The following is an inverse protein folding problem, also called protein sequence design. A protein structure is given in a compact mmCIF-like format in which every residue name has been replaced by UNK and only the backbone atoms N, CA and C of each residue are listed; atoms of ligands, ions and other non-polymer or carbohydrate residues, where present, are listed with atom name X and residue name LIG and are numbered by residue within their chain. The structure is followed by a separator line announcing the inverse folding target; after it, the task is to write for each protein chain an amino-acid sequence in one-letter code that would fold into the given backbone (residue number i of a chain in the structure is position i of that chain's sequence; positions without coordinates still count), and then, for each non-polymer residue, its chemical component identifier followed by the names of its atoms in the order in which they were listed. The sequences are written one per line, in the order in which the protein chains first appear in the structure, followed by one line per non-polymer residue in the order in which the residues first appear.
data_IF_324447383475
#
_entry.id   IF_324447383475
#
_cell.length_a   1.000
_cell.length_b   1.000
_cell.length_c   1.000
_cell.angle_alpha   90.00
_cell.angle_beta   90.00
_cell.angle_gamma   90.00
#
_symmetry.space_group_name_H-M   'P 1'
#
loop_
_entity.id
_entity.type
_entity.pdbx_description
1 polymer ?
#
# COMPACT_ATOMS: atom_id res chain seq x y z
N UNK A 1 4.95 30.51 -1.61
CA UNK A 1 5.67 30.19 -0.45
C UNK A 1 4.81 28.46 -0.59
N UNK A 2 6.06 27.59 -0.82
CA UNK A 2 5.27 26.54 -0.62
C UNK A 2 4.49 25.87 0.61
N UNK A 3 3.71 24.81 0.46
CA UNK A 3 3.05 24.69 1.76
C UNK A 3 3.77 23.84 2.98
N UNK A 4 4.00 24.44 4.03
CA UNK A 4 4.44 24.04 5.24
C UNK A 4 4.66 23.00 5.71
N UNK A 5 5.37 21.81 5.23
CA UNK A 5 5.18 20.17 5.62
C UNK A 5 6.04 19.76 6.38
N UNK A 6 5.26 19.10 8.07
CA UNK A 6 5.79 18.72 8.73
C UNK A 6 6.53 17.14 8.05
N UNK A 7 7.33 16.17 8.71
CA UNK A 7 7.61 15.03 8.32
C UNK A 7 7.76 14.51 9.38
N UNK A 8 7.27 13.51 9.92
CA UNK A 8 6.73 12.20 10.86
C UNK A 8 7.10 11.42 10.48
N UNK A 9 7.96 10.64 11.20
CA UNK A 9 9.07 9.14 10.96
C UNK A 9 10.15 9.45 9.89
N UNK A 10 11.43 9.51 10.25
CA UNK A 10 12.18 9.29 10.07
C UNK A 10 13.47 8.02 9.20
N UNK A 11 12.28 7.18 8.88
CA UNK A 11 12.61 5.45 8.41
C UNK A 11 12.85 6.07 7.65
N UNK A 12 12.74 4.16 6.59
CA UNK A 12 13.23 4.42 5.09
C UNK A 12 12.08 4.98 4.15
N UNK A 13 10.68 4.92 4.51
CA UNK A 13 9.42 5.71 3.87
C UNK A 13 9.85 7.08 4.36
N UNK A 14 9.50 7.38 4.97
CA UNK A 14 10.07 8.65 5.58
C UNK A 14 10.75 9.52 5.08
N UNK A 15 11.99 8.85 5.10
CA UNK A 15 13.09 9.34 3.75
C UNK A 15 12.83 9.88 2.50
N UNK A 16 12.33 8.60 2.10
CA UNK A 16 11.54 8.78 0.72
C UNK A 16 10.29 9.68 0.25
N UNK A 17 9.70 10.00 1.09
CA UNK A 17 9.00 10.76 0.96
C UNK A 17 9.51 12.09 1.55
N UNK A 18 10.17 12.49 2.60
CA UNK A 18 11.29 13.93 2.52
C UNK A 18 11.86 14.35 1.82
N UNK A 19 12.73 13.39 0.66
CA UNK A 19 13.55 13.76 -0.66
C UNK A 19 12.57 14.16 -1.63
N UNK A 20 10.97 13.45 -1.89
CA UNK A 20 9.83 14.08 -2.67
C UNK A 20 9.65 15.31 -2.22
N UNK A 21 9.39 15.49 -1.04
CA UNK A 21 9.39 17.13 -0.82
C UNK A 21 10.24 18.07 -0.76
N UNK A 22 11.59 17.70 -0.69
CA UNK A 22 12.77 18.88 -0.84
C UNK A 22 12.78 19.17 -2.60
N UNK A 23 11.97 18.31 -3.88
CA UNK A 23 12.36 17.92 -4.94
C UNK A 23 11.35 18.84 -5.30
N UNK A 24 10.18 19.05 -4.63
CA UNK A 24 8.65 19.39 -4.94
C UNK A 24 8.75 21.19 -4.26
N UNK A 25 8.80 22.13 -5.20
CA UNK A 25 8.88 23.55 -4.75
C UNK A 25 7.43 24.12 -4.47
N UNK A 26 6.34 23.12 -4.55
CA UNK A 26 4.93 23.63 -3.98
C UNK A 26 5.13 22.87 -2.56
N UNK A 27 6.31 22.15 -1.98
CA UNK A 27 6.41 22.23 -0.34
C UNK A 27 7.45 22.65 0.37
N UNK A 28 7.70 22.91 1.97
CA UNK A 28 8.66 23.49 2.30
C UNK A 28 8.83 23.00 4.00
N UNK A 29 9.55 22.10 3.54
CA UNK A 29 10.04 21.40 5.19
C UNK A 29 9.99 21.97 6.23
N UNK A 30 9.61 21.77 6.97
CA UNK A 30 9.25 22.57 8.46
C UNK A 30 10.26 22.14 9.51
N UNK A 31 10.48 20.75 9.56
CA UNK A 31 10.98 20.15 10.67
C UNK A 31 10.37 18.48 10.41
N UNK A 32 11.83 17.99 11.20
CA UNK A 32 11.76 16.38 10.78
C UNK A 32 11.48 15.70 12.49
N UNK A 33 10.46 14.87 12.86
CA UNK A 33 10.17 14.39 13.87
C UNK A 33 10.26 12.76 13.71
N UNK A 34 11.11 12.31 14.91
CA UNK A 34 11.09 10.67 15.13
C UNK A 34 11.84 10.25 16.66
N UNK A 35 11.17 9.19 17.10
CA UNK A 35 11.99 8.86 18.48
C UNK A 35 13.59 8.75 18.58
N UNK A 36 13.97 8.38 17.68
CA UNK A 36 15.38 7.68 17.31
C UNK A 36 15.88 9.10 16.91
N UNK A 37 16.88 9.94 17.44
CA UNK A 37 17.98 10.41 17.39
C UNK A 37 18.82 10.47 16.03
N UNK A 38 19.35 9.21 16.25
CA UNK A 38 20.15 8.66 14.97
C UNK A 38 19.50 9.32 13.37
N UNK A 39 18.43 8.37 13.47
CA UNK A 39 17.35 8.78 12.09
C UNK A 39 17.00 9.97 11.69
N UNK A 40 16.92 10.99 12.64
CA UNK A 40 16.52 12.80 12.25
C UNK A 40 17.69 12.79 11.66
N UNK A 41 19.20 12.76 12.01
CA UNK A 41 19.94 13.17 12.26
C UNK A 41 20.92 12.96 11.03
N UNK A 42 20.51 11.72 10.26
CA UNK A 42 21.42 11.07 9.50
C UNK A 42 20.20 12.02 7.95
N UNK A 43 18.51 11.47 8.30
CA UNK A 43 18.15 12.02 7.28
C UNK A 43 17.98 13.86 6.94
N UNK A 44 18.15 14.65 7.98
CA UNK A 44 18.77 15.97 8.41
C UNK A 44 19.60 16.34 7.77
N UNK A 45 21.09 15.43 7.40
CA UNK A 45 22.10 15.22 6.87
C UNK A 45 21.75 15.31 5.68
N UNK A 46 21.17 14.21 5.05
CA UNK A 46 21.27 13.82 3.45
C UNK A 46 20.00 15.37 3.00
N UNK A 47 19.71 15.63 3.85
CA UNK A 47 18.13 16.83 3.34
C UNK A 47 19.56 18.17 3.10
N UNK A 48 20.54 18.25 3.75
CA UNK A 48 21.59 18.99 3.75
C UNK A 48 21.55 20.19 4.92
N UNK A 49 21.17 19.69 6.57
CA UNK A 49 21.58 19.99 7.69
C UNK A 49 20.68 20.84 8.11
N UNK A 50 19.75 21.38 7.90
CA UNK A 50 19.19 22.86 8.24
C UNK A 50 17.72 22.28 8.54
N UNK A 51 17.17 21.47 8.92
CA UNK A 51 15.42 21.62 9.18
C UNK A 51 15.93 21.18 10.78
N UNK A 52 14.78 21.93 11.47
CA UNK A 52 14.62 21.67 12.83
C UNK A 52 14.15 19.61 12.95
N UNK A 53 14.52 19.67 14.05
CA UNK A 53 14.80 17.88 14.75
C UNK A 53 13.88 17.88 16.13
N UNK A 54 12.87 17.58 15.74
CA UNK A 54 11.84 17.08 17.26
C UNK A 54 11.85 15.22 17.41
N UNK A 55 11.79 15.60 19.04
CA UNK A 55 11.32 13.91 19.81
C UNK A 55 10.40 13.45 19.43
N UNK A 56 9.09 14.31 19.64
CA UNK A 56 8.06 14.20 20.10
C UNK A 56 7.27 14.89 19.18
N UNK A 57 6.03 14.38 18.55
CA UNK A 57 5.13 14.62 17.43
C UNK A 57 4.41 16.51 17.50
N UNK A 58 3.86 15.85 19.06
CA UNK A 58 2.88 17.24 19.72
C UNK A 58 3.66 18.27 19.49
N UNK A 59 5.04 18.67 20.13
CA UNK A 59 5.98 19.68 20.47
C UNK A 59 5.91 20.09 18.83
N UNK A 60 6.60 19.54 18.13
CA UNK A 60 6.39 19.94 16.64
C UNK A 60 5.85 20.60 16.16
N UNK A 61 4.27 19.71 16.13
CA UNK A 61 3.20 20.48 15.53
C UNK A 61 2.38 21.82 15.87
N UNK A 62 2.72 21.90 17.13
CA UNK A 62 2.59 23.23 18.01
C UNK A 62 3.74 24.48 17.84
N UNK A 63 5.07 23.87 17.42
CA UNK A 63 6.02 24.99 17.07
C UNK A 63 6.50 25.28 15.52
N UNK A 64 5.71 24.68 14.74
CA UNK A 64 5.90 24.34 13.27
C UNK A 64 4.83 24.83 12.34
N UNK A 65 3.34 24.90 13.51
CA UNK A 65 2.26 25.02 12.85
C UNK A 65 2.00 24.71 11.36
N UNK A 66 2.15 23.73 11.11
CA UNK A 66 2.12 23.48 9.22
C UNK A 66 1.04 23.39 8.54
N UNK A 67 0.96 23.85 7.48
CA UNK A 67 -0.30 23.19 6.53
C UNK A 67 -0.39 21.57 6.11
N UNK A 68 0.60 20.95 6.22
CA UNK A 68 0.85 19.98 5.79
C UNK A 68 1.42 18.80 6.88
N UNK A 69 1.23 17.26 7.13
CA UNK A 69 1.53 16.80 8.08
C UNK A 69 2.01 15.41 7.33
N UNK A 70 3.16 14.78 6.89
CA UNK A 70 3.58 13.31 6.48
C UNK A 70 4.12 12.40 7.31
N UNK A 71 2.56 11.62 7.61
CA UNK A 71 3.29 10.30 8.60
C UNK A 71 3.83 9.37 8.31
N UNK A 72 4.87 8.68 8.52
CA UNK A 72 5.47 7.48 8.04
C UNK A 72 5.98 6.79 9.07
N UNK A 73 5.37 6.53 10.41
CA UNK A 73 5.40 5.81 11.54
C UNK A 73 5.48 4.33 11.40
N UNK A 74 4.81 3.87 12.75
CA UNK A 74 4.16 2.57 12.72
C UNK A 74 3.42 2.60 12.69
N UNK A 75 2.38 2.00 12.09
CA UNK A 75 1.08 2.02 11.95
C UNK A 75 0.24 2.18 13.26
N UNK A 76 0.68 1.89 14.73
CA UNK A 76 -0.03 1.66 15.92
C UNK A 76 -0.12 3.72 16.65
N UNK A 77 0.71 4.11 15.77
CA UNK A 77 0.98 5.71 15.72
C UNK A 77 0.08 6.55 15.23
N UNK A 78 -0.64 5.79 13.82
CA UNK A 78 -1.05 6.29 12.35
C UNK A 78 -2.83 7.57 12.82
N UNK A 79 -3.53 6.32 13.75
CA UNK A 79 -4.78 6.76 13.75
C UNK A 79 -4.91 8.16 14.58
N UNK A 80 -3.89 7.80 15.57
CA UNK A 80 -3.60 9.52 16.78
C UNK A 80 -3.07 10.47 16.29
N UNK A 81 -2.08 10.10 15.79
CA UNK A 81 -1.06 11.33 14.89
C UNK A 81 -1.86 12.06 13.97
N UNK A 82 -2.54 10.90 13.21
CA UNK A 82 -3.49 11.38 11.69
C UNK A 82 -4.68 12.29 12.21
N UNK A 83 -5.24 11.72 13.50
CA UNK A 83 -6.72 12.71 13.78
C UNK A 83 -6.26 13.65 14.96
N UNK A 84 -4.49 13.82 15.59
CA UNK A 84 -4.33 15.68 16.11
C UNK A 84 -4.30 16.63 14.91
N UNK A 85 -3.06 15.83 14.05
CA UNK A 85 -2.52 16.61 12.59
C UNK A 85 -3.72 17.03 12.09
N UNK A 86 -5.14 16.76 11.58
CA UNK A 86 -6.09 17.25 11.10
C UNK A 86 -7.02 17.53 11.80
N UNK A 87 -6.99 17.80 13.42
CA UNK A 87 -8.08 18.37 14.23
C UNK A 87 -7.13 20.10 14.53
N UNK A 88 -6.07 19.85 14.27
CA UNK A 88 -5.15 20.72 14.17
C UNK A 88 -5.15 21.85 12.99
N UNK A 89 -5.62 21.58 12.14
CA UNK A 89 -6.00 21.57 10.40
C UNK A 89 -4.95 21.84 9.85
N UNK A 90 -4.13 20.70 9.66
CA UNK A 90 -3.17 20.42 8.88
C UNK A 90 -4.03 19.35 7.91
N UNK A 91 -3.49 19.21 6.34
CA UNK A 91 -3.51 18.33 5.97
C UNK A 91 -2.54 17.35 6.41
N UNK A 92 -3.13 15.73 5.58
CA UNK A 92 -2.48 14.92 6.05
C UNK A 92 -2.13 13.43 5.02
N UNK A 93 -0.72 13.34 4.15
CA UNK A 93 -0.03 12.14 3.86
C UNK A 93 0.07 11.37 4.78
N UNK A 94 -0.48 9.77 4.70
CA UNK A 94 -0.53 9.04 5.90
C UNK A 94 -0.25 7.73 5.34
N UNK A 95 0.76 6.97 5.30
CA UNK A 95 1.53 5.81 5.18
C UNK A 95 0.61 4.91 5.49
N UNK A 96 0.55 3.99 4.88
CA UNK A 96 -0.48 2.58 4.52
C UNK A 96 -0.27 1.67 6.08
N UNK A 97 -0.62 0.66 6.64
CA UNK A 97 -2.32 0.81 6.78
C UNK A 97 -2.70 2.42 7.24
N UNK A 98 -4.08 2.30 7.48
CA UNK A 98 -5.02 4.07 7.66
C UNK A 98 -4.38 3.89 9.50
N UNK A 99 -4.56 2.78 10.07
CA UNK A 99 -5.02 2.47 11.28
C UNK A 99 -4.97 1.37 11.52
N UNK A 100 -4.52 0.36 12.77
CA UNK A 100 -4.32 -0.95 12.96
C UNK A 100 -5.83 -1.52 13.63
N UNK A 101 -6.46 -0.65 13.88
CA UNK A 101 -8.08 -0.92 13.70
C UNK A 101 -8.87 -0.44 12.69
N UNK A 102 -10.22 -0.84 12.66
CA UNK A 102 -11.39 -0.57 11.64
C UNK A 102 -12.20 0.92 12.09
N UNK A 103 -11.87 1.04 13.23
CA UNK A 103 -12.46 2.17 14.62
C UNK A 103 -11.60 3.06 14.71
N UNK A 104 -9.90 3.18 14.81
CA UNK A 104 -9.43 4.02 14.34
C UNK A 104 -9.36 4.23 12.84
N UNK A 105 -9.18 3.59 11.73
CA UNK A 105 -9.33 4.34 10.19
C UNK A 105 -10.91 5.03 10.04
N UNK A 106 -11.67 4.47 10.88
CA UNK A 106 -13.31 5.61 10.66
C UNK A 106 -13.18 6.67 11.79
N UNK A 107 -12.49 6.81 12.37
CA UNK A 107 -11.95 7.92 13.07
C UNK A 107 -10.98 8.93 12.09
N UNK A 108 -10.49 8.31 11.56
CA UNK A 108 -9.12 9.68 10.85
C UNK A 108 -10.17 9.86 9.59
N UNK A 109 -10.85 8.87 8.89
CA UNK A 109 -11.82 9.59 7.84
C UNK A 109 -12.66 10.64 8.29
N UNK A 110 -13.25 9.68 8.98
CA UNK A 110 -13.75 11.45 10.08
C UNK A 110 -13.97 12.52 10.23
N UNK A 111 -12.97 12.62 11.13
CA UNK A 111 -12.22 13.71 11.61
C UNK A 111 -11.41 14.66 10.18
N UNK A 112 -10.62 14.12 9.09
CA UNK A 112 -10.69 14.77 7.28
C UNK A 112 -11.50 15.12 6.97
N UNK A 113 -12.72 14.66 7.06
CA UNK A 113 -14.47 15.11 6.38
C UNK A 113 -14.69 16.23 7.29
N UNK A 114 -15.10 16.28 8.43
CA UNK A 114 -15.21 17.19 9.81
C UNK A 114 -13.99 18.13 9.45
N UNK A 115 -13.17 18.52 9.65
CA UNK A 115 -11.79 19.32 9.49
C UNK A 115 -12.02 19.94 8.22
N UNK A 116 -12.02 19.28 7.21
CA UNK A 116 -12.79 19.72 5.52
C UNK A 116 -11.06 19.65 4.81
N UNK A 117 -10.05 19.05 5.55
CA UNK A 117 -8.68 18.74 5.27
C UNK A 117 -8.17 17.45 4.51
N UNK A 118 -7.55 17.60 3.21
CA UNK A 118 -7.06 16.34 2.65
C UNK A 118 -6.53 15.54 3.35
N UNK A 119 -6.63 14.50 3.21
CA UNK A 119 -6.16 12.94 3.65
C UNK A 119 -6.14 11.83 2.76
N UNK A 120 -4.93 11.85 2.35
CA UNK A 120 -3.98 10.68 1.17
C UNK A 120 -3.40 9.38 1.82
N UNK A 121 -3.65 8.26 1.89
CA UNK A 121 -3.28 7.42 2.13
C UNK A 121 -2.43 6.51 0.97
N UNK A 122 -0.98 6.71 1.67
CA UNK A 122 0.27 6.09 0.96
C UNK A 122 -0.06 4.90 0.45
N UNK A 123 -1.21 4.70 -0.99
CA UNK A 123 -1.39 3.48 -1.69
C UNK A 123 -0.34 3.55 -3.14
N UNK A 124 1.10 3.38 -2.68
CA UNK A 124 1.82 3.08 -4.12
C UNK A 124 1.43 2.85 -5.70
N UNK A 125 0.92 1.94 -5.18
CA UNK A 125 0.03 1.00 -6.61
C UNK A 125 -0.68 1.92 -7.51
N UNK A 126 -1.39 2.83 -6.65
CA UNK A 126 -2.65 3.77 -7.01
C UNK A 126 -1.74 4.63 -8.16
N UNK A 127 -0.62 4.76 -8.15
CA UNK A 127 0.15 6.51 -8.52
C UNK A 127 1.37 5.90 -9.55
N UNK A 128 1.25 4.07 -9.50
CA UNK A 128 2.02 3.57 -10.83
C UNK A 128 1.36 3.24 -11.93
N UNK A 129 1.73 3.58 -13.50
CA UNK A 129 1.08 4.09 -14.61
C UNK A 129 0.79 2.45 -14.80
N UNK A 130 1.41 1.47 -15.18
CA UNK A 130 1.34 0.22 -15.45
C UNK A 130 -0.02 -0.58 -14.54
N UNK A 131 0.11 -0.08 -13.24
CA UNK A 131 -0.45 -1.00 -12.59
C UNK A 131 -2.43 0.13 -12.52
N UNK A 132 -2.06 1.01 -12.88
CA UNK A 132 -3.72 1.66 -13.20
C UNK A 132 -4.12 1.68 -14.48
N UNK A 133 -2.79 0.99 -15.74
CA UNK A 133 -3.45 0.36 -17.07
C UNK A 133 -3.67 -1.04 -16.30
N UNK A 134 -3.45 -1.40 -15.90
CA UNK A 134 -4.21 -3.74 -14.76
C UNK A 134 -5.41 -3.57 -14.53
N UNK A 135 -5.52 -2.29 -13.58
CA UNK A 135 -6.61 -1.98 -13.06
C UNK A 135 -7.65 -1.40 -13.97
N UNK A 136 -7.43 -0.81 -15.27
CA UNK A 136 -8.40 -0.48 -16.24
C UNK A 136 -8.78 -1.22 -17.24
N UNK A 137 -7.67 -2.30 -17.66
CA UNK A 137 -7.55 -3.46 -18.10
C UNK A 137 -9.01 -4.34 -17.29
N UNK A 138 -8.56 -4.65 -16.18
CA UNK A 138 -9.50 -5.64 -15.27
C UNK A 138 -10.99 -5.19 -15.45
N UNK A 139 -11.09 -3.59 -15.19
CA UNK A 139 -12.65 -3.62 -14.99
C UNK A 139 -13.27 -3.42 -16.22
N UNK A 140 -12.42 -3.63 -17.69
CA UNK A 140 -12.90 -4.09 -19.09
C UNK A 140 -13.37 -5.56 -19.07
N UNK A 141 -12.74 -6.57 -18.16
CA UNK A 141 -13.25 -8.05 -18.20
C UNK A 141 -14.59 -8.42 -17.94
N UNK A 142 -15.31 -7.46 -17.70
CA UNK A 142 -16.80 -7.94 -17.01
C UNK A 142 -16.92 -8.92 -15.66
N UNK A 143 -18.09 -9.12 -15.38
CA UNK A 143 -18.27 -9.42 -13.73
C UNK A 143 -18.56 -10.91 -14.01
N UNK A 144 -18.59 -11.49 -13.03
CA UNK A 144 -17.26 -11.55 -11.41
C UNK A 144 -15.90 -11.77 -12.64
N UNK A 145 -15.39 -11.34 -11.34
CA UNK A 145 -13.37 -11.13 -11.56
C UNK A 145 -13.20 -12.61 -10.30
N UNK A 146 -11.84 -12.80 -11.33
CA UNK A 146 -10.92 -13.88 -10.12
C UNK A 146 -9.84 -13.09 -10.13
N UNK A 147 -9.49 -12.78 -8.96
CA UNK A 147 -7.78 -11.71 -8.51
C UNK A 147 -7.11 -12.69 -8.10
N UNK A 148 -6.07 -12.86 -8.31
CA UNK A 148 -5.07 -13.53 -7.76
C UNK A 148 -3.71 -12.89 -7.44
N UNK A 149 -3.18 -12.49 -6.60
CA UNK A 149 -2.10 -12.06 -5.97
C UNK A 149 -1.28 -12.25 -5.38
N UNK A 150 0.10 -12.17 -4.76
CA UNK A 150 0.86 -12.58 -4.05
C UNK A 150 1.95 -11.59 -3.88
N UNK A 151 2.89 -11.61 -2.54
CA UNK A 151 4.07 -11.27 -2.20
C UNK A 151 4.66 -11.79 -1.31
N UNK A 152 5.60 -13.12 -2.20
CA UNK A 152 6.75 -14.07 -0.68
C UNK A 152 8.15 -13.27 -0.91
N UNK A 153 8.14 -12.70 0.40
CA UNK A 153 9.74 -11.75 0.18
C UNK A 153 10.80 -13.01 1.18
N UNK A 154 11.57 -13.63 0.37
CA UNK A 154 12.86 -14.10 0.79
C UNK A 154 13.69 -13.05 1.31
N UNK A 155 14.07 -13.03 2.85
CA UNK A 155 14.54 -12.25 3.73
C UNK A 155 15.63 -12.70 4.53
N UNK A 156 17.25 -12.45 4.32
CA UNK A 156 17.84 -12.51 4.89
C UNK A 156 18.61 -11.54 5.82
N UNK A 157 19.48 -12.06 6.89
CA UNK A 157 20.23 -10.93 7.69
C UNK A 157 19.26 -9.87 8.28
N UNK A 158 19.87 -8.69 8.29
CA UNK A 158 19.19 -6.61 8.40
C UNK A 158 17.56 -6.77 8.09
N UNK A 159 17.30 -7.29 6.83
CA UNK A 159 15.72 -7.56 6.00
C UNK A 159 15.16 -8.42 7.00
N UNK A 160 15.26 -9.60 7.48
CA UNK A 160 14.72 -10.41 8.47
C UNK A 160 14.46 -9.94 9.55
N UNK A 161 15.85 -9.37 10.22
CA UNK A 161 15.64 -8.66 11.46
C UNK A 161 14.36 -7.51 11.40
N UNK A 162 14.38 -7.11 10.40
CA UNK A 162 13.43 -5.93 10.33
C UNK A 162 11.84 -6.94 10.23
N UNK A 163 11.78 -7.85 9.13
CA UNK A 163 10.27 -8.60 9.22
C UNK A 163 9.92 -9.36 10.69
N UNK A 164 11.04 -9.48 11.25
CA UNK A 164 10.73 -9.99 13.01
C UNK A 164 10.45 -9.04 13.68
N UNK A 165 10.77 -7.77 13.50
CA UNK A 165 10.52 -6.42 13.97
C UNK A 165 8.60 -6.23 13.78
N UNK A 166 8.72 -5.96 12.85
CA UNK A 166 7.30 -5.81 12.13
C UNK A 166 6.67 -7.08 12.45
N UNK A 167 6.86 -8.45 12.66
CA UNK A 167 5.69 -9.42 13.19
C UNK A 167 5.56 -9.03 14.31
N UNK A 168 5.99 -8.69 15.29
CA UNK A 168 5.21 -7.80 16.96
C UNK A 168 3.76 -7.27 16.70
N UNK A 169 4.03 -6.51 15.63
CA UNK A 169 2.43 -5.86 15.83
C UNK A 169 1.49 -5.94 14.11
N UNK A 170 2.42 -6.38 13.26
CA UNK A 170 1.36 -6.81 12.28
C UNK A 170 1.64 -8.25 11.31
N UNK A 171 0.82 -8.52 10.44
CA UNK A 171 0.96 -9.93 9.77
C UNK A 171 1.70 -9.71 8.62
N UNK A 172 2.29 -10.45 7.43
CA UNK A 172 2.42 -9.83 6.11
C UNK A 172 1.48 -9.53 4.88
N UNK A 173 0.17 -10.33 5.59
CA UNK A 173 -1.51 -9.99 5.41
C UNK A 173 -1.67 -8.70 4.98
N UNK A 174 -1.24 -8.60 6.83
CA UNK A 174 -2.08 -6.56 6.62
C UNK A 174 -1.00 -5.94 5.97
N UNK A 175 0.51 -5.80 6.66
CA UNK A 175 1.32 -5.38 5.91
C UNK A 175 0.86 -5.01 4.49
N UNK A 176 1.55 -6.35 3.82
CA UNK A 176 1.92 -6.33 2.31
C UNK A 176 0.58 -6.09 1.63
N UNK A 177 -0.71 -6.99 2.30
CA UNK A 177 -1.83 -7.27 1.69
C UNK A 177 -2.67 -6.06 1.69
N UNK A 178 -2.48 -5.06 2.23
CA UNK A 178 -3.40 -3.98 2.12
C UNK A 178 -3.32 -3.32 0.94
N UNK A 179 -2.36 -3.28 -0.11
CA UNK A 179 -2.35 -2.75 -0.89
C UNK A 179 -2.46 -3.42 -2.50
N UNK A 180 -2.27 -4.69 -1.82
CA UNK A 180 -2.97 -5.47 -3.29
C UNK A 180 -4.31 -5.89 -3.18
N UNK A 181 -4.85 -5.91 -1.95
CA UNK A 181 -6.15 -5.64 -1.59
C UNK A 181 -7.37 -4.28 -2.04
N UNK A 182 -6.27 -3.11 -1.59
CA UNK A 182 -7.15 -1.55 -2.47
C UNK A 182 -7.24 -1.49 -3.63
N UNK A 183 -6.05 -2.71 -4.58
CA UNK A 183 -6.41 -2.87 -5.95
C UNK A 183 -7.33 -3.61 -5.98
N UNK A 184 -7.81 -4.65 -6.10
CA UNK A 184 -8.67 -5.60 -5.87
C UNK A 184 -10.11 -5.03 -5.75
N UNK A 185 -10.53 -4.04 -4.30
CA UNK A 185 -11.40 -3.28 -4.07
C UNK A 185 -11.45 -2.64 -5.27
N UNK A 186 -10.80 -1.38 -5.96
CA UNK A 186 -10.48 -0.86 -7.12
C UNK A 186 -10.94 -1.34 -8.42
N UNK A 187 -10.34 -2.83 -8.44
CA UNK A 187 -11.19 -3.43 -9.65
C UNK A 187 -12.46 -3.59 -9.73
N UNK A 188 -13.37 -4.34 -8.60
CA UNK A 188 -14.84 -4.94 -8.80
C UNK A 188 -15.16 -3.26 -8.32
N UNK A 189 -14.98 -2.42 -7.67
CA UNK A 189 -15.68 -1.05 -7.21
C UNK A 189 -17.27 -2.20 -6.55
N UNK A 190 -16.83 -3.14 -5.87
CA UNK A 190 -18.09 -3.77 -5.47
C UNK A 190 -17.66 -4.03 -3.81
N UNK A 191 -18.72 -4.24 -2.78
CA UNK A 191 -18.57 -4.12 -1.44
C UNK A 191 -18.03 -5.74 -0.86
N UNK A 192 -16.83 -5.77 -0.31
CA UNK A 192 -16.47 -6.90 0.38
C UNK A 192 -17.65 -7.50 1.20
N UNK A 193 -18.14 -8.97 1.01
CA UNK A 193 -19.12 -9.48 2.13
C UNK A 193 -18.13 -10.75 2.90
N UNK A 194 -17.51 -11.66 2.89
CA UNK A 194 -17.09 -12.40 3.00
C UNK A 194 -15.46 -12.59 2.97
N UNK A 195 -14.85 -13.14 4.17
CA UNK A 195 -13.17 -13.10 3.72
C UNK A 195 -13.00 -14.94 4.80
N UNK A 196 -12.10 -14.94 4.65
CA UNK A 196 -11.17 -16.33 5.06
C UNK A 196 -9.82 -16.21 4.84
N UNK A 197 -9.24 -16.36 5.88
CA UNK A 197 -7.93 -16.45 5.95
C UNK A 197 -7.30 -17.63 6.87
N UNK A 198 -5.84 -17.89 6.11
CA UNK A 198 -4.72 -18.78 6.63
C UNK A 198 -3.34 -18.42 7.08
N UNK A 199 -2.78 -19.00 8.42
CA UNK A 199 -1.62 -18.63 8.58
C UNK A 199 -0.90 -19.61 8.76
N UNK A 200 0.72 -19.31 8.94
CA UNK A 200 1.43 -20.33 8.95
C UNK A 200 2.91 -19.78 9.95
N UNK A 201 2.96 -20.48 10.56
CA UNK A 201 4.51 -19.72 11.37
C UNK A 201 5.51 -21.12 10.93
N UNK A 202 6.36 -20.19 9.89
CA UNK A 202 7.71 -21.04 9.45
C UNK A 202 8.97 -21.07 10.13
N UNK A 203 9.16 -20.68 11.40
CA UNK A 203 10.22 -19.94 11.80
C UNK A 203 10.28 -19.85 12.99
N UNK A 204 11.44 -20.49 13.65
CA UNK A 204 11.32 -20.63 15.25
C UNK A 204 12.41 -19.43 15.61
N UNK A 205 12.67 -18.89 15.43
CA UNK A 205 12.94 -17.00 15.11
C UNK A 205 11.91 -16.27 15.59
N UNK A 206 10.49 -16.25 15.36
CA UNK A 206 9.40 -15.50 16.07
C UNK A 206 8.93 -16.25 17.01
N UNK A 207 8.23 -15.61 17.86
CA UNK A 207 7.29 -15.68 18.80
C UNK A 207 6.29 -17.02 18.36
N UNK A 208 5.68 -17.46 19.51
CA UNK A 208 4.94 -18.52 19.27
C UNK A 208 3.32 -18.74 18.74
N UNK A 209 3.14 -17.28 18.97
CA UNK A 209 1.68 -16.67 18.22
C UNK A 209 1.66 -15.88 17.31
N UNK A 210 3.00 -15.80 16.63
CA UNK A 210 3.27 -14.73 15.79
C UNK A 210 3.31 -15.92 14.12
N UNK A 211 2.97 -15.36 12.77
CA UNK A 211 2.84 -16.10 11.70
C UNK A 211 3.43 -15.30 10.99
N UNK A 212 4.58 -15.77 10.25
CA UNK A 212 5.56 -15.44 8.78
C UNK A 212 4.84 -15.62 7.82
N UNK A 213 3.53 -16.59 7.26
CA UNK A 213 2.94 -16.66 6.32
C UNK A 213 1.27 -16.63 6.54
N UNK A 214 0.85 -16.10 5.41
CA UNK A 214 -0.33 -16.30 5.30
C UNK A 214 -1.29 -15.79 4.37
N UNK A 215 -2.51 -16.51 3.93
CA UNK A 215 -3.23 -16.53 2.93
C UNK A 215 -4.50 -15.98 2.90
N UNK A 216 -5.24 -14.90 1.83
CA UNK A 216 -6.66 -14.87 2.38
C UNK A 216 -7.46 -14.67 0.86
N UNK A 217 -8.89 -15.35 0.97
CA UNK A 217 -9.73 -15.08 0.16
C UNK A 217 -10.65 -14.16 1.03
N UNK A 218 -11.12 -13.39 0.12
CA UNK A 218 -11.92 -12.04 0.03
C UNK A 218 -13.16 -12.51 -1.12
N UNK A 219 -14.64 -12.75 -0.85
CA UNK A 219 -15.99 -12.54 -1.64
C UNK A 219 -16.29 -10.91 -1.38
N UNK A 220 -16.85 -10.90 -3.09
CA UNK A 220 -17.70 -9.25 -3.27
C UNK A 220 -19.55 -9.42 -3.34
N UNK A 221 -19.56 -8.75 -3.27
CA UNK A 221 -21.25 -8.74 -3.35
C UNK A 221 -21.45 -8.87 -5.01
N UNK A 222 -20.86 -8.46 -5.98
CA UNK A 222 -21.17 -8.81 -7.79
C UNK A 222 -20.67 -10.14 -7.83
N UNK A 223 -20.39 -10.85 -6.89
CA UNK A 223 -19.98 -12.25 -7.10
C UNK A 223 -18.32 -12.59 -7.63
N UNK A 224 -17.65 -11.34 -7.42
CA UNK A 224 -16.03 -11.20 -8.01
C UNK A 224 -15.57 -11.88 -6.00
N UNK A 225 -14.18 -12.58 -6.74
CA UNK A 225 -13.29 -13.58 -5.62
C UNK A 225 -11.67 -12.37 -5.60
N UNK A 226 -11.50 -12.26 -4.68
CA UNK A 226 -10.20 -12.05 -4.53
C UNK A 226 -9.28 -13.36 -3.94
N UNK A 227 -7.62 -13.30 -4.11
CA UNK A 227 -6.59 -14.39 -3.03
C UNK A 227 -6.05 -13.74 -3.29
N UNK A 228 -5.36 -13.17 -2.41
CA UNK A 228 -3.74 -13.14 -1.62
C UNK A 228 -2.97 -13.77 -0.62
N UNK A 229 -1.73 -13.74 -1.46
CA UNK A 229 -0.84 -14.62 -0.59
C UNK A 229 0.40 -14.04 -0.06
N UNK A 230 0.83 -13.98 1.09
CA UNK A 230 2.48 -13.02 2.01
C UNK A 230 2.90 -13.77 2.40
N UNK A 231 4.52 -14.05 2.58
CA UNK A 231 5.25 -14.84 3.42
C UNK A 231 6.79 -13.73 3.58
N UNK A 232 7.15 -13.63 4.72
CA UNK A 232 8.12 -13.39 5.08
C UNK A 232 9.21 -14.32 5.93
N UNK A 233 10.94 -14.41 5.15
CA UNK A 233 11.46 -15.13 5.95
C UNK A 233 12.49 -15.97 4.91
N UNK A 234 13.93 -16.42 5.34
CA UNK A 234 14.76 -17.00 4.71
C UNK A 234 14.01 -18.23 4.24
N UNK A 235 12.85 -18.87 3.98
CA UNK A 235 12.33 -19.92 3.46
C UNK A 235 11.60 -19.59 2.31
N UNK A 236 11.46 -18.14 1.91
CA UNK A 236 10.50 -17.95 1.06
C UNK A 236 11.06 -18.15 -0.50
N UNK A 237 10.47 -19.05 -1.19
CA UNK A 237 10.70 -19.15 -2.43
C UNK A 237 10.72 -17.47 -3.78
N UNK A 238 12.02 -17.74 -4.26
CA UNK A 238 12.32 -16.36 -5.43
C UNK A 238 11.43 -16.96 -6.52
N UNK A 239 11.62 -18.18 -6.56
CA UNK A 239 10.63 -18.50 -8.03
C UNK A 239 9.00 -18.28 -8.36
N UNK A 240 8.16 -18.08 -7.15
CA UNK A 240 7.00 -17.61 -7.15
C UNK A 240 6.47 -16.50 -6.04
N UNK A 241 7.32 -15.88 -5.95
CA UNK A 241 7.03 -14.69 -5.23
C UNK A 241 6.45 -13.62 -6.13
N UNK A 242 5.90 -13.65 -7.06
CA UNK A 242 5.02 -12.78 -7.84
C UNK A 242 4.23 -13.27 -8.82
N UNK A 243 2.47 -13.05 -8.53
CA UNK A 243 1.78 -13.82 -9.19
C UNK A 243 0.66 -12.58 -8.99
N UNK A 244 0.50 -11.68 -10.22
CA UNK A 244 -0.31 -11.05 -10.39
C UNK A 244 -1.45 -11.28 -11.68
N UNK A 245 -2.78 -11.63 -11.26
CA UNK A 245 -3.33 -11.78 -11.93
C UNK A 245 -4.60 -12.13 -11.83
N UNK A 246 -5.83 -11.67 -12.96
CA UNK A 246 -6.91 -11.30 -12.86
C UNK A 246 -7.97 -11.85 -14.42
N UNK A 247 -8.87 -12.75 -14.05
CA UNK A 247 -9.88 -13.11 -15.09
C UNK A 247 -11.17 -13.09 -15.00
N UNK A 248 -11.98 -12.38 -16.26
CA UNK A 248 -13.13 -12.13 -16.05
C UNK A 248 -13.93 -13.09 -17.01
N UNK A 249 -15.09 -12.62 -17.73
CA UNK A 249 -15.52 -13.27 -17.97
C UNK A 249 -15.11 -13.09 -19.91
N UNK A 250 -14.71 -11.61 -20.33
CA UNK A 250 -13.82 -11.03 -21.42
C UNK A 250 -12.90 -11.49 -21.63
N UNK A 251 -12.22 -11.83 -21.01
CA UNK A 251 -10.59 -12.73 -21.05
C UNK A 251 -10.14 -12.33 -19.73
N UNK A 252 -8.39 -12.27 -19.41
CA UNK A 252 -7.59 -12.17 -18.63
C UNK A 252 -6.69 -11.00 -18.87
N UNK A 253 -5.99 -10.65 -17.93
CA UNK A 253 -4.98 -9.70 -17.78
C UNK A 253 -3.87 -10.21 -16.50
N UNK A 254 -2.79 -9.94 -16.75
CA UNK A 254 -1.89 -10.45 -16.11
C UNK A 254 -0.41 -9.63 -16.25
N UNK A 255 0.16 -9.51 -15.12
CA UNK A 255 1.49 -8.84 -15.09
C UNK A 255 2.38 -9.90 -15.29
N UNK A 256 3.09 -10.35 -16.56
CA UNK A 256 3.42 -10.99 -17.12
C UNK A 256 5.61 -10.80 -17.23
N UNK A 257 6.51 -11.42 -16.25
CA UNK A 257 7.66 -11.28 -16.28
C UNK A 257 8.31 -11.51 -17.87
N UNK A 258 9.46 -10.55 -18.18
CA UNK A 258 9.93 -11.43 -19.22
C UNK A 258 10.95 -12.19 -18.57
N UNK A 259 11.09 -13.32 -18.72
CA UNK A 259 11.72 -14.63 -18.57
C UNK A 259 13.36 -14.61 -18.25
N UNK A 260 13.65 -13.36 -19.71
CA UNK A 260 14.96 -12.84 -19.70
C UNK A 260 15.57 -11.80 -18.73
N UNK A 261 14.46 -11.35 -18.04
CA UNK A 261 14.79 -9.92 -16.97
C UNK A 261 15.29 -10.72 -15.53
N UNK A 262 16.33 -10.23 -14.99
CA UNK A 262 17.21 -10.55 -13.60
C UNK A 262 15.88 -9.59 -12.93
N UNK A 263 14.60 -10.14 -11.52
CA UNK A 263 14.05 -9.04 -11.08
C UNK A 263 14.23 -9.12 -10.05
N UNK A 264 15.78 -8.49 -9.66
CA UNK A 264 16.45 -8.67 -8.31
C UNK A 264 15.52 -9.30 -7.58
N UNK A 265 15.77 -9.13 -6.10
CA UNK A 265 15.52 -9.95 -4.67
C UNK A 265 14.19 -9.99 -4.40
N UNK A 266 13.60 -10.38 -4.16
CA UNK A 266 11.73 -10.22 -3.66
C UNK A 266 11.92 -9.35 -2.26
N UNK A 267 13.12 -9.45 -2.30
CA UNK A 267 12.83 -8.05 -0.79
C UNK A 267 12.91 -6.82 -1.06
N UNK A 268 13.34 -6.28 -2.28
CA UNK A 268 13.85 -5.40 -2.33
C UNK A 268 12.38 -4.80 -3.02
N UNK A 269 12.40 -3.48 -2.62
CA UNK A 269 11.26 -2.42 -2.96
C UNK A 269 10.49 -2.15 -3.86
N UNK A 270 11.39 -2.09 -5.11
CA UNK A 270 11.27 -2.05 -6.31
C UNK A 270 10.76 -2.95 -7.11
N UNK A 271 11.25 -4.49 -6.48
CA UNK A 271 10.60 -5.59 -7.33
C UNK A 271 9.06 -5.86 -7.02
N UNK A 272 8.96 -4.93 -5.92
CA UNK A 272 7.27 -5.22 -5.41
C UNK A 272 6.46 -4.62 -6.57
N UNK A 273 6.75 -3.52 -7.08
CA UNK A 273 6.28 -2.65 -8.06
C UNK A 273 6.20 -2.93 -9.40
N UNK A 274 7.41 -3.09 -9.87
CA UNK A 274 7.56 -4.07 -11.19
C UNK A 274 6.89 -4.45 -12.12
N UNK A 275 6.57 -3.97 -13.07
CA UNK A 275 5.35 -4.98 -14.22
C UNK A 275 5.81 -5.38 -15.54
N UNK A 276 6.98 -4.71 -16.01
CA UNK A 276 8.03 -5.10 -17.22
C UNK A 276 7.15 -5.13 -18.28
N UNK A 277 5.61 -5.58 -18.33
CA UNK A 277 4.62 -5.86 -19.53
C UNK A 277 3.44 -6.66 -19.03
N UNK A 278 2.26 -6.05 -19.52
CA UNK A 278 0.99 -6.57 -19.66
C UNK A 278 0.60 -7.67 -20.43
N UNK A 279 -0.20 -9.09 -20.09
CA UNK A 279 -0.42 -9.45 -20.74
C UNK A 279 -1.97 -9.76 -21.05
N UNK A 280 -2.65 -9.51 -21.90
CA UNK A 280 -4.10 -9.41 -22.53
C UNK A 280 -4.37 -10.42 -23.40
N UNK A 281 -5.31 -11.62 -22.16
CA UNK A 281 -5.84 -12.48 -23.08
C UNK A 281 -7.64 -12.05 -23.35
N UNK A 282 -7.78 -12.91 -24.81
CA UNK A 282 -9.31 -12.18 -25.42
C UNK A 282 -10.38 -13.41 -25.23
N UNK A 283 -11.16 -13.85 -24.60
CA UNK A 283 -12.31 -14.94 -24.30
C UNK A 283 -13.30 -15.29 -25.78
N UNK A 284 -13.04 -13.79 -26.65
CA UNK A 284 -14.30 -14.34 -27.51
C UNK A 284 -13.70 -15.46 -28.50
N UNK A 285 -15.16 -16.07 -29.06
CA UNK A 285 -14.17 -17.12 -30.23
C UNK A 285 -15.12 -16.74 -31.35
N UNK A 286 -14.95 -17.42 -32.08
CA UNK A 286 -14.82 -17.91 -33.38
C UNK A 286 -15.99 -18.72 -33.62
N UNK A 287 -16.69 -18.37 -35.15
CA UNK A 287 -17.93 -20.11 -35.19
C UNK A 287 -17.41 -21.44 -35.07
N UNK A 288 -15.50 -21.18 -35.49
CA UNK A 288 -14.95 -22.66 -34.96
C UNK A 288 -14.38 -23.46 -34.23
N UNK A 289 -14.79 -22.47 -33.07
CA UNK A 289 -14.31 -22.24 -31.48
C UNK A 289 -12.80 -22.26 -31.06
N UNK A 290 -12.36 -21.31 -32.05
CA UNK A 290 -11.10 -20.99 -31.87
C UNK A 290 -10.88 -19.44 -31.34
N UNK A 291 -9.84 -18.50 -30.77
CA UNK A 291 -9.69 -17.65 -30.20
C UNK A 291 -10.08 -16.40 -30.92
N UNK A 292 -11.35 -16.02 -31.33
CA UNK A 292 -10.92 -14.53 -32.49
C UNK A 292 -10.07 -13.37 -32.36
N UNK A 293 -9.20 -13.05 -31.32
CA UNK A 293 -7.87 -12.71 -30.90
C UNK A 293 -6.82 -13.32 -29.89
N UNK A 294 -5.51 -12.81 -31.26
CA UNK A 294 -4.22 -13.27 -30.12
C UNK A 294 -4.37 -12.36 -28.94
N UNK A 295 -3.29 -13.19 -27.81
CA UNK A 295 -3.09 -12.22 -26.89
C UNK A 295 -2.23 -10.77 -26.90
N UNK A 296 -2.72 -9.96 -26.69
CA UNK A 296 -1.61 -9.15 -26.58
C UNK A 296 -0.82 -8.73 -25.36
N UNK A 297 1.05 -8.29 -25.79
CA UNK A 297 1.55 -7.85 -24.89
C UNK A 297 2.13 -6.55 -24.63
N UNK A 298 1.95 -5.86 -23.74
CA UNK A 298 2.20 -4.80 -23.53
C UNK A 298 3.09 -4.55 -22.87
N UNK A 299 4.69 -4.39 -23.34
CA UNK A 299 5.76 -3.96 -22.39
C UNK A 299 5.32 -2.54 -21.91
N UNK A 300 5.74 -2.35 -20.44
CA UNK A 300 5.87 -1.46 -20.03
C UNK A 300 7.82 -0.23 -19.67
N UNK A 301 7.66 0.65 -20.33
CA UNK A 301 8.99 1.48 -20.89
C UNK A 301 9.41 1.96 -20.03
N UNK A 302 10.19 2.53 -19.62
CA UNK A 302 10.42 3.49 -18.23
C UNK A 302 9.35 3.30 -16.81
N UNK A 303 10.05 2.16 -16.20
CA UNK A 303 9.07 1.92 -14.88
C UNK A 303 9.80 2.81 -14.32
N UNK A 304 8.70 3.42 -13.18
CA UNK A 304 9.29 4.19 -12.50
C UNK A 304 9.66 4.03 -11.14
N UNK A 305 10.66 4.50 -10.49
CA UNK A 305 11.62 3.94 -9.40
C UNK A 305 10.60 3.98 -7.90
N UNK A 306 11.13 3.59 -6.75
CA UNK A 306 10.38 4.04 -5.86
C UNK A 306 10.11 5.38 -5.28
N UNK A 307 11.48 6.20 -5.46
CA UNK A 307 11.23 7.19 -5.46
C UNK A 307 10.31 8.39 -5.99
N UNK A 308 10.33 7.89 -7.25
CA UNK A 308 9.11 8.55 -8.26
C UNK A 308 8.29 8.67 -8.14
N UNK A 309 8.03 7.12 -7.53
CA UNK A 309 6.20 7.15 -7.22
C UNK A 309 5.85 7.74 -6.13
N UNK A 310 6.37 7.58 -5.03
CA UNK A 310 6.64 8.57 -3.77
C UNK A 310 6.34 10.23 -4.23
N UNK A 311 7.09 10.62 -4.85
CA UNK A 311 6.95 11.96 -5.76
C UNK A 311 5.67 12.09 -6.44
N UNK A 312 5.32 11.01 -7.16
CA UNK A 312 3.66 11.19 -7.40
C UNK A 312 2.59 10.79 -6.51
N UNK A 313 3.07 10.10 -5.39
CA UNK A 313 1.97 10.20 -4.57
C UNK A 313 1.80 11.56 -3.55
N UNK A 314 3.00 12.40 -3.83
CA UNK A 314 2.94 13.81 -2.79
C UNK A 314 2.28 15.01 -4.03
N UNK A 315 2.27 14.63 -5.63
CA UNK A 315 1.39 15.34 -6.58
C UNK A 315 -0.07 14.90 -6.00
N UNK A 316 -0.45 13.43 -6.13
CA UNK A 316 -1.48 13.91 -5.33
C UNK A 316 -2.29 13.89 -4.14
N UNK A 317 -1.41 14.40 -3.07
CA UNK A 317 -1.75 15.43 -2.05
C UNK A 317 -1.94 16.45 -2.36
N UNK A 318 -0.77 16.96 -3.18
CA UNK A 318 -0.79 18.68 -3.67
C UNK A 318 -2.20 18.99 -4.36
N UNK A 319 -2.26 18.04 -5.24
CA UNK A 319 -3.27 18.25 -6.29
C UNK A 319 -4.90 18.07 -5.29
N UNK A 320 -4.86 17.40 -4.28
CA UNK A 320 -5.75 16.86 -3.22
C UNK A 320 -6.27 17.94 -2.20
N UNK A 321 -5.09 18.51 -1.70
CA UNK A 321 -5.49 19.92 -0.79
C UNK A 321 -5.82 21.29 -1.94
N UNK A 322 -5.52 21.55 -3.07
CA UNK A 322 -6.07 22.25 -4.36
C UNK A 322 -7.44 21.76 -4.66
N UNK A 323 -8.00 20.86 -4.38
CA UNK A 323 -9.38 20.24 -4.49
C UNK A 323 -9.62 20.14 -6.04
N UNK A 324 -8.75 19.34 -6.49
CA UNK A 324 -8.53 18.86 -7.55
C UNK A 324 -8.90 17.03 -7.93
N UNK A 325 -8.73 16.70 -6.82
CA UNK A 325 -8.95 15.44 -6.39
C UNK A 325 -9.57 14.98 -5.49
N UNK A 326 -11.42 14.18 -5.89
CA UNK A 326 -11.93 13.59 -4.91
C UNK A 326 -11.59 12.36 -4.45
N UNK A 327 -11.38 12.58 -2.71
CA UNK A 327 -10.98 11.41 -1.61
C UNK A 327 -11.67 10.64 -1.40
N UNK A 328 -13.15 10.63 -1.42
CA UNK A 328 -14.58 9.72 -1.32
C UNK A 328 -13.87 8.12 -1.29
N UNK A 329 -13.71 8.06 -3.17
CA UNK A 329 -13.50 6.68 -3.63
C UNK A 329 -12.11 6.13 -2.96
N UNK A 330 -10.81 7.19 -2.66
CA UNK A 330 -10.01 6.76 -1.58
C UNK A 330 -9.75 6.33 -0.54
N UNK A 331 -10.69 6.75 0.00
CA UNK A 331 -10.94 6.78 1.64
C UNK A 331 -12.25 5.32 1.73
N UNK A 332 -13.01 5.25 0.97
CA UNK A 332 -13.92 3.91 0.38
C UNK A 332 -12.48 2.66 0.33
N UNK A 333 -12.00 2.51 -0.34
CA UNK A 333 -11.21 1.83 -1.27
C UNK A 333 -10.27 1.78 0.15
N UNK A 334 -9.49 2.31 0.82
CA UNK A 334 -8.33 2.17 2.08
C UNK A 334 -9.01 1.63 3.30
N UNK A 335 -10.29 2.01 3.45
CA UNK A 335 -11.03 1.72 4.88
C UNK A 335 -11.68 0.37 4.28
N UNK A 336 -11.69 -0.33 2.76
CA UNK A 336 -12.58 -1.52 2.61
C UNK A 336 -11.12 -2.52 2.65
N UNK A 337 -9.99 -2.11 2.11
CA UNK A 337 -8.73 -2.97 2.57
C UNK A 337 -8.68 -3.39 3.62
N UNK A 338 -8.43 -2.16 4.26
CA UNK A 338 -8.17 -2.37 5.81
C UNK A 338 -8.80 -3.25 6.61
N UNK A 339 -10.15 -3.21 6.80
CA UNK A 339 -11.31 -4.38 7.04
C UNK A 339 -11.06 -5.44 6.94
N UNK A 340 -10.81 -5.71 5.23
CA UNK A 340 -10.61 -7.13 4.44
C UNK A 340 -9.14 -8.05 5.36
N UNK A 341 -8.16 -7.36 5.57
CA UNK A 341 -6.90 -7.65 5.86
C UNK A 341 -6.77 -7.97 7.24
N UNK A 342 -7.47 -6.69 8.21
CA UNK A 342 -7.71 -7.44 9.77
C UNK A 342 -9.00 -8.71 9.65
N UNK A 343 -9.79 -8.45 9.01
CA UNK A 343 -11.05 -9.66 9.19
C UNK A 343 -10.25 -11.33 8.56
N UNK A 344 -9.07 -10.97 7.81
CA UNK A 344 -8.69 -12.29 7.54
C UNK A 344 -7.35 -12.91 8.30
N UNK A 345 -6.68 -11.68 9.51
CA UNK A 345 -6.03 -11.98 10.32
C UNK A 345 -7.14 -12.55 11.68
N UNK A 346 -8.40 -11.87 11.53
CA UNK A 346 -9.15 -12.67 12.53
C UNK A 346 -9.51 -13.77 12.08
N UNK A 347 -9.64 -14.39 10.82
CA UNK A 347 -10.58 -15.56 10.38
C UNK A 347 -8.98 -16.63 10.60
N UNK A 348 -7.77 -16.30 10.39
CA UNK A 348 -6.49 -17.06 10.49
C UNK A 348 -6.23 -17.85 12.01
N UNK A 349 -6.61 -16.77 12.86
CA UNK A 349 -6.81 -16.90 14.62
C UNK A 349 -7.90 -17.76 14.76
N UNK A 350 -9.31 -17.21 14.77
CA UNK A 350 -10.48 -18.42 14.70
C UNK A 350 -10.66 -19.52 14.09
N UNK A 351 -10.29 -19.82 13.43
CA UNK A 351 -10.54 -20.84 11.92
C UNK A 351 -11.87 -20.81 11.44
N UNK A 352 -12.49 -19.48 11.65
CA UNK A 352 -13.71 -19.68 10.96
C UNK A 352 -13.81 -18.42 9.84
N UNK A 353 -14.74 -18.80 8.87
CA UNK A 353 -15.10 -17.24 8.25
C UNK A 353 -15.51 -15.96 8.89
N UNK A 354 -14.78 -14.87 8.55
CA UNK A 354 -15.59 -13.63 8.58
C UNK A 354 -16.52 -13.20 7.60
N UNK A 355 -17.85 -12.82 8.13
CA UNK A 355 -18.52 -11.93 7.30
C UNK A 355 -18.63 -10.46 7.59
N UNK A 356 -18.38 -9.58 6.28
CA UNK A 356 -18.71 -8.38 6.40
C UNK A 356 -20.13 -7.70 6.51
N UNK A 357 -19.86 -6.55 7.64
CA UNK A 357 -21.33 -5.92 7.64
C UNK A 357 -21.66 -4.75 6.94
#
# INVERSE_FOLDING_TARGET
MGLRTLVVGCGHMGSSHARAYRAMPEFEIVGLVSRGATSRRQLNGELGGRYPEFSHFEDALAQTEPDAVCISTYTETHAEYATTALAAGAHVFLEKPVADTNEGCAQVIATARDAKRALVVGYILQVHPAWQKFTEIARGLGRPLVMRMNLNQQSAGPVWDTHRQLLRSTSPIVDCGVHYVDVMCRMTGARPVQVNGVAARLSDQIGPEQTNYGHLQVVFDDGSVGWYEAGWGPMMSETAFFVKDVIGPRGAVSIAADRAADRGRSADLDAHTMTEALRVHHAELRPDGTFARQDEIMRVEDEPSHDELCRREQQVFFDAINGRVDLEAHWTSAADSLRIVLAADQSAREGRTVYLR
#
